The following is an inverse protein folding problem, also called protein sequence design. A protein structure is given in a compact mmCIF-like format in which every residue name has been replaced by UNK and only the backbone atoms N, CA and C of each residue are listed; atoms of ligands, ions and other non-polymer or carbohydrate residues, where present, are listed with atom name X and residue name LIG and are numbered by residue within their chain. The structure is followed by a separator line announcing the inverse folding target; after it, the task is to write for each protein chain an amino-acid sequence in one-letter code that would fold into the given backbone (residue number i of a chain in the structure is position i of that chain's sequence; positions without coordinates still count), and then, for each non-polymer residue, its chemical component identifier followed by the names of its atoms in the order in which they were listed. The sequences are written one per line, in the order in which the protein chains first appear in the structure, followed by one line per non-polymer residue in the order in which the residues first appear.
data_IF_454586717182
#
_entry.id   IF_454586717182
#
_cell.length_a   1.000
_cell.length_b   1.000
_cell.length_c   1.000
_cell.angle_alpha   90.00
_cell.angle_beta   90.00
_cell.angle_gamma   90.00
#
_symmetry.space_group_name_H-M   'P 1'
#
loop_
_entity.id
_entity.type
_entity.pdbx_description
1 polymer ?
#
# COMPACT_ATOMS: atom_id res chain seq x y z
N UNK A 1 17.09 -11.12 5.49
CA UNK A 1 15.91 -10.63 5.05
C UNK A 1 16.36 -11.24 3.37
N UNK A 2 16.99 -10.79 2.77
CA UNK A 2 17.25 -11.58 1.42
C UNK A 2 17.05 -12.70 0.83
N UNK A 3 18.28 -13.73 2.02
CA UNK A 3 18.12 -15.06 1.73
C UNK A 3 16.44 -15.65 1.81
N UNK A 4 15.79 -15.32 3.37
CA UNK A 4 14.50 -15.59 3.81
C UNK A 4 13.60 -15.47 2.79
N UNK A 5 13.58 -14.55 2.16
CA UNK A 5 12.70 -13.82 0.53
C UNK A 5 12.56 -14.83 -0.46
N UNK A 6 14.35 -14.77 -0.64
CA UNK A 6 14.04 -15.99 -1.71
C UNK A 6 13.82 -17.40 -1.94
N UNK A 7 13.72 -17.73 -0.34
CA UNK A 7 13.62 -19.25 0.11
C UNK A 7 12.02 -19.28 0.10
N UNK A 8 11.43 -18.41 0.73
CA UNK A 8 9.64 -18.65 0.56
C UNK A 8 9.57 -18.24 -1.02
N UNK A 9 9.73 -17.21 -1.63
CA UNK A 9 9.87 -17.17 -2.93
C UNK A 9 9.74 -18.48 -4.14
N UNK A 10 10.55 -19.15 -3.89
CA UNK A 10 11.18 -20.65 -3.97
C UNK A 10 9.44 -21.24 -3.47
N UNK A 11 9.88 -21.72 -2.40
CA UNK A 11 8.48 -22.80 -1.92
C UNK A 11 7.24 -22.56 -1.93
N UNK A 12 6.56 -21.33 -2.24
CA UNK A 12 5.09 -20.89 -2.62
C UNK A 12 4.74 -20.23 -3.91
N UNK A 13 3.81 -20.99 -5.03
CA UNK A 13 3.34 -20.08 -5.61
C UNK A 13 2.97 -18.32 -5.62
N UNK A 14 2.35 -18.09 -4.38
CA UNK A 14 2.13 -16.62 -3.61
C UNK A 14 3.39 -16.12 -4.19
N UNK A 15 2.75 -14.06 -4.53
CA UNK A 15 3.69 -13.31 -4.45
C UNK A 15 4.06 -13.02 -2.98
N UNK A 16 5.41 -12.50 -2.85
CA UNK A 16 6.02 -12.62 -2.01
C UNK A 16 6.06 -10.87 -1.74
N UNK A 17 5.77 -10.03 -0.47
CA UNK A 17 5.37 -8.80 -0.36
C UNK A 17 6.42 -8.82 0.86
N UNK A 18 6.68 -7.55 0.73
CA UNK A 18 7.95 -6.67 1.63
C UNK A 18 7.06 -5.93 2.36
N UNK A 19 6.73 -6.03 3.70
CA UNK A 19 6.45 -5.07 4.85
C UNK A 19 7.43 -4.59 5.63
N UNK A 20 8.07 -3.26 5.50
CA UNK A 20 9.00 -3.22 5.52
C UNK A 20 9.02 -2.42 7.24
N UNK A 21 9.84 -2.27 7.46
CA UNK A 21 10.59 -2.24 8.90
C UNK A 21 12.11 -0.49 8.76
N UNK A 22 11.97 -0.44 7.55
CA UNK A 22 13.28 0.07 7.55
C UNK A 22 13.60 -0.20 6.13
N UNK A 23 14.68 0.60 5.63
CA UNK A 23 15.00 0.45 4.50
C UNK A 23 16.39 -0.75 3.98
N UNK A 24 17.17 -1.23 5.13
CA UNK A 24 17.55 -2.54 5.31
C UNK A 24 16.61 -3.65 5.09
N UNK A 25 15.44 -3.67 5.14
CA UNK A 25 14.37 -4.61 4.74
C UNK A 25 14.32 -5.31 3.36
N UNK A 26 14.58 -3.99 2.38
CA UNK A 26 14.47 -4.24 0.70
C UNK A 26 15.36 -5.40 0.02
N UNK A 27 14.96 -5.95 -0.51
CA UNK A 27 15.81 -6.72 -1.41
C UNK A 27 15.05 -7.27 -2.91
N UNK A 28 15.82 -7.80 -3.56
CA UNK A 28 14.83 -8.08 -4.98
C UNK A 28 15.07 -9.59 -4.87
N UNK A 29 14.92 -10.06 -3.77
CA UNK A 29 13.94 -11.73 -3.53
C UNK A 29 12.46 -11.45 -3.97
N UNK A 30 12.27 -10.00 -3.35
CA UNK A 30 10.37 -10.23 -3.35
C UNK A 30 10.37 -9.35 -4.52
N UNK A 31 8.42 -10.06 -4.32
CA UNK A 31 7.77 -9.14 -6.10
C UNK A 31 7.56 -7.81 -5.86
N UNK A 32 6.93 -7.31 -4.09
CA UNK A 32 6.53 -5.84 -3.91
C UNK A 32 6.94 -5.85 -2.59
N UNK A 33 6.80 -4.51 -2.29
CA UNK A 33 6.86 -3.73 -0.89
C UNK A 33 5.68 -2.77 -0.86
N UNK A 34 5.29 -3.03 -0.12
CA UNK A 34 4.25 -2.30 0.99
C UNK A 34 4.96 -0.56 0.93
N UNK A 35 4.75 0.34 0.37
CA UNK A 35 5.29 1.33 0.07
C UNK A 35 4.44 2.42 1.03
N UNK A 36 4.23 2.33 2.03
CA UNK A 36 3.38 3.04 3.46
C UNK A 36 4.17 4.35 3.86
N UNK A 37 2.89 4.88 3.78
CA UNK A 37 3.06 6.48 5.05
C UNK A 37 2.33 6.58 5.97
N UNK A 38 2.99 6.31 7.17
CA UNK A 38 2.05 6.67 8.50
C UNK A 38 2.02 7.87 8.89
N UNK A 39 0.67 7.84 8.10
CA UNK A 39 -0.28 9.07 8.21
C UNK A 39 -0.21 9.78 9.43
N UNK A 40 -0.68 9.61 10.32
CA UNK A 40 -0.86 10.28 11.47
C UNK A 40 0.48 10.12 12.29
N UNK A 41 1.88 9.64 12.28
CA UNK A 41 2.91 10.19 12.47
C UNK A 41 3.20 11.87 12.68
N UNK A 42 3.85 12.24 14.01
CA UNK A 42 4.81 13.39 14.28
C UNK A 42 6.17 13.79 13.54
N UNK A 43 6.42 12.30 13.29
CA UNK A 43 7.97 12.53 12.42
C UNK A 43 7.63 12.26 11.23
N UNK A 44 8.20 13.39 10.45
CA UNK A 44 8.30 13.26 8.94
C UNK A 44 9.02 12.58 8.14
N UNK A 45 9.86 11.59 9.14
CA UNK A 45 10.60 10.68 8.26
C UNK A 45 9.95 9.57 8.16
N UNK A 46 8.68 9.49 8.94
CA UNK A 46 8.03 8.07 8.36
C UNK A 46 6.66 8.51 7.91
N UNK A 47 6.42 9.57 8.09
CA UNK A 47 5.23 10.14 6.72
C UNK A 47 5.73 10.20 5.33
N UNK A 48 6.81 10.67 4.83
CA UNK A 48 7.58 11.01 3.76
C UNK A 48 9.22 11.12 3.06
N UNK A 49 9.96 11.10 4.58
CA UNK A 49 11.64 11.31 3.95
C UNK A 49 12.30 10.06 3.97
N UNK A 50 11.76 8.67 4.80
CA UNK A 50 12.06 7.78 4.79
C UNK A 50 11.61 6.88 3.08
N UNK A 51 10.41 7.32 2.63
CA UNK A 51 9.96 6.86 1.48
C UNK A 51 10.84 7.49 0.31
N UNK A 52 11.31 9.10 0.44
CA UNK A 52 11.56 9.61 -0.51
C UNK A 52 13.17 8.65 -0.47
N UNK A 53 13.62 8.73 0.44
CA UNK A 53 14.94 8.03 0.40
C UNK A 53 15.41 6.65 -0.47
N UNK A 54 13.98 5.34 0.26
CA UNK A 54 13.78 4.43 -0.36
C UNK A 54 13.28 4.50 -1.81
N UNK A 55 12.49 4.99 -2.42
CA UNK A 55 12.31 5.40 -3.98
C UNK A 55 13.11 4.82 -4.98
N UNK A 56 14.54 5.28 -4.58
CA UNK A 56 15.42 5.09 -6.02
C UNK A 56 15.94 3.41 -5.44
N UNK A 57 16.03 2.99 -4.30
CA UNK A 57 16.48 1.62 -4.55
C UNK A 57 15.01 0.80 -4.56
N UNK A 58 13.87 1.33 -4.16
CA UNK A 58 13.00 0.05 -4.63
C UNK A 58 13.08 0.14 -6.33
N UNK A 59 12.90 1.37 -7.04
CA UNK A 59 13.15 1.36 -8.62
C UNK A 59 14.27 0.21 -9.02
N UNK A 60 15.59 0.61 -8.21
CA UNK A 60 16.59 -0.10 -8.56
C UNK A 60 16.57 -1.67 -8.81
N UNK A 61 15.64 -2.19 -7.57
CA UNK A 61 15.89 -3.61 -7.37
C UNK A 61 14.50 -4.18 -7.52
N UNK A 62 13.35 -3.15 -8.69
CA UNK A 62 12.72 -4.08 -9.40
C UNK A 62 11.46 -4.15 -8.56
N UNK A 63 11.32 -4.09 -7.76
CA UNK A 63 10.37 -4.20 -6.52
C UNK A 63 8.72 -3.47 -7.13
N UNK A 64 7.42 -3.79 -7.26
CA UNK A 64 6.30 -3.10 -7.63
C UNK A 64 6.16 -2.45 -6.34
N UNK A 65 6.14 -1.03 -6.19
CA UNK A 65 5.62 -0.37 -5.08
C UNK A 65 3.89 -0.41 -5.23
N UNK A 66 3.55 -0.87 -3.52
CA UNK A 66 2.46 -0.77 -3.67
C UNK A 66 1.81 0.04 -2.18
N UNK A 67 1.41 1.38 -2.84
CA UNK A 67 1.12 2.71 -2.50
C UNK A 67 -0.18 2.54 -1.33
N UNK A 68 0.64 2.74 -0.07
CA UNK A 68 -0.63 2.58 1.27
C UNK A 68 -0.50 3.49 1.97
N UNK A 69 -2.15 4.06 2.44
CA UNK A 69 -1.93 4.92 3.79
C UNK A 69 -1.48 3.75 5.21
N UNK A 70 -0.93 4.06 5.86
CA UNK A 70 -0.83 3.49 7.14
C UNK A 70 -1.47 4.06 8.37
N UNK A 71 -2.32 3.96 8.74
CA UNK A 71 -3.01 4.76 10.46
C UNK A 71 -2.75 3.73 11.55
N UNK A 72 -2.11 4.17 12.60
CA UNK A 72 -2.11 3.75 13.92
C UNK A 72 -2.96 4.15 15.16
N UNK A 73 -3.87 2.78 14.88
CA UNK A 73 -5.28 3.32 16.16
C UNK A 73 -4.74 2.12 17.14
N UNK A 74 -5.08 3.04 18.28
CA UNK A 74 -4.79 3.04 19.95
C UNK A 74 -5.08 1.57 20.21
N UNK A 75 -4.40 0.69 20.38
CA UNK A 75 -3.38 1.26 21.96
C UNK A 75 -1.83 1.43 20.85
N UNK A 76 -1.93 0.82 19.68
CA UNK A 76 -0.77 1.34 18.57
C UNK A 76 0.50 0.24 19.03
N UNK A 77 1.03 0.12 20.22
CA UNK A 77 2.01 -0.53 20.77
C UNK A 77 3.23 -0.41 20.50
N UNK A 78 4.01 -1.37 20.09
CA UNK A 78 5.77 -0.80 19.54
C UNK A 78 5.66 0.05 18.38
N UNK A 79 4.81 -0.50 17.38
CA UNK A 79 4.97 0.89 16.42
C UNK A 79 3.99 2.01 16.24
N UNK A 80 3.16 2.44 17.39
CA UNK A 80 3.04 3.67 17.81
C UNK A 80 3.78 4.58 18.39
N UNK A 81 4.47 3.60 19.28
CA UNK A 81 5.85 4.55 19.93
C UNK A 81 6.80 4.48 18.86
N UNK A 82 7.37 3.65 18.42
CA UNK A 82 8.71 4.06 17.28
C UNK A 82 7.81 4.71 16.27
N UNK A 83 6.67 4.87 15.85
CA UNK A 83 6.05 5.63 15.13
C UNK A 83 6.04 7.16 15.77
N UNK A 84 6.13 7.65 16.57
CA UNK A 84 5.41 8.74 17.14
C UNK A 84 4.13 9.01 16.76
N UNK A 85 3.66 8.02 16.66
CA UNK A 85 2.14 8.21 16.53
C UNK A 85 1.44 8.82 17.75
N UNK A 86 0.89 9.85 16.73
CA UNK A 86 -0.37 10.78 17.33
C UNK A 86 -1.62 9.91 17.09
N UNK A 87 -1.68 8.67 17.76
CA UNK A 87 -2.37 7.55 17.91
C UNK A 87 -4.24 8.13 17.41
N UNK A 88 -4.91 7.48 16.83
CA UNK A 88 -6.51 7.46 16.66
C UNK A 88 -7.03 6.58 17.75
N UNK A 89 -7.74 7.32 18.71
CA UNK A 89 -8.09 6.82 19.36
C UNK A 89 -9.54 5.75 18.77
N UNK A 90 -10.08 4.44 19.50
CA UNK A 90 -10.72 4.07 19.10
C UNK A 90 -12.42 4.05 19.07
N UNK A 91 -12.53 5.49 19.26
CA UNK A 91 -14.25 5.82 19.02
C UNK A 91 -13.77 6.84 18.08
N UNK A 92 -12.49 7.33 17.63
CA UNK A 92 -12.39 8.60 16.91
C UNK A 92 -12.39 8.17 15.39
N UNK A 93 -13.75 7.53 15.13
CA UNK A 93 -14.21 7.22 13.96
C UNK A 93 -13.85 8.49 12.96
N UNK A 94 -14.57 9.27 12.63
CA UNK A 94 -14.51 10.29 11.87
C UNK A 94 -13.00 10.46 11.96
N UNK A 95 -11.79 11.00 12.70
CA UNK A 95 -10.67 11.46 12.30
C UNK A 95 -9.96 9.76 11.50
N UNK A 96 -10.56 8.66 11.82
CA UNK A 96 -9.81 7.55 11.31
C UNK A 96 -10.22 7.66 9.74
N UNK A 97 -11.73 7.62 9.08
CA UNK A 97 -11.86 7.94 8.15
C UNK A 97 -11.77 9.29 7.27
N UNK A 98 -11.23 10.44 7.96
CA UNK A 98 -10.54 11.98 7.24
C UNK A 98 -9.09 11.59 6.68
N UNK A 99 -8.49 10.76 7.55
CA UNK A 99 -7.10 9.95 7.32
C UNK A 99 -7.50 9.41 5.97
N UNK A 100 -8.27 8.20 6.48
CA UNK A 100 -8.36 7.31 4.95
C UNK A 100 -8.27 7.95 3.38
N UNK A 101 -10.01 8.79 3.69
CA UNK A 101 -10.07 9.99 2.34
C UNK A 101 -8.82 10.53 1.86
N UNK A 102 -8.12 11.26 3.03
CA UNK A 102 -6.48 12.17 2.49
C UNK A 102 -6.18 10.91 1.79
N UNK A 103 -5.87 9.63 2.26
CA UNK A 103 -4.98 8.65 1.26
C UNK A 103 -5.56 8.48 0.01
N UNK A 104 -6.59 7.94 0.07
CA UNK A 104 -7.55 8.25 -1.16
C UNK A 104 -7.18 8.95 -2.22
N UNK A 105 -7.93 10.17 -1.67
CA UNK A 105 -7.32 11.40 -2.92
C UNK A 105 -5.61 11.72 -2.90
N UNK A 106 -5.14 11.33 -2.30
CA UNK A 106 -3.39 11.14 -2.20
C UNK A 106 -3.09 10.18 -3.37
N UNK A 107 -4.15 9.56 -3.82
CA UNK A 107 -3.50 8.40 -4.90
C UNK A 107 -3.01 7.15 -4.26
N UNK A 108 -3.34 7.17 -2.97
CA UNK A 108 -2.58 5.96 -2.20
C UNK A 108 -3.76 4.39 -2.64
N UNK A 109 -3.37 3.69 -3.04
CA UNK A 109 -4.32 2.61 -3.60
C UNK A 109 -4.76 1.15 -2.69
N UNK A 110 -4.06 1.99 -1.50
CA UNK A 110 -4.53 1.22 -0.40
C UNK A 110 -4.99 1.60 0.96
N UNK A 111 -5.69 1.52 1.75
CA UNK A 111 -5.50 1.85 3.60
C UNK A 111 -5.21 0.72 4.61
N UNK A 112 -4.51 1.06 5.83
CA UNK A 112 -4.08 -0.15 6.70
C UNK A 112 -4.43 0.84 8.03
N UNK A 113 -5.60 0.09 8.68
CA UNK A 113 -5.79 0.07 9.91
C UNK A 113 -5.00 -0.77 11.04
N UNK A 114 -3.70 -0.22 11.97
CA UNK A 114 -3.29 -0.45 12.46
C UNK A 114 -3.81 -0.65 14.11
N UNK A 115 -4.12 -1.71 14.87
CA UNK A 115 -4.08 -1.77 16.65
C UNK A 115 -3.23 -1.67 16.72
N UNK A 116 -1.88 -2.37 16.47
CA UNK A 116 -0.39 -2.66 17.12
C UNK A 116 0.04 -4.21 17.16
N UNK A 117 0.66 -4.51 16.83
CA UNK A 117 1.24 -6.18 17.04
C UNK A 117 1.46 -6.95 18.58
N UNK A 118 0.36 -7.52 18.49
CA UNK A 118 0.12 -8.12 19.80
C UNK A 118 -0.88 -6.80 20.99
N UNK A 119 -1.46 -6.28 20.62
CA UNK A 119 -2.50 -5.12 20.89
C UNK A 119 -3.51 -6.35 21.20
N UNK A 120 -4.17 -6.12 22.28
CA UNK A 120 -4.81 -6.84 23.26
C UNK A 120 -6.57 -7.17 22.31
N UNK A 121 -7.09 -6.10 22.16
CA UNK A 121 -7.96 -6.79 20.78
C UNK A 121 -8.15 -5.75 19.26
N UNK A 122 -8.60 -5.88 18.62
CA UNK A 122 -7.91 -5.59 16.94
C UNK A 122 -8.87 -3.56 16.99
N UNK A 123 -8.91 -3.45 15.89
CA UNK A 123 -9.75 -2.38 15.83
C UNK A 123 -10.79 -2.22 15.97
N UNK A 124 -11.99 -1.66 16.84
CA UNK A 124 -12.95 -1.81 16.47
C UNK A 124 -13.98 -2.03 14.86
N UNK A 125 -14.91 -3.01 14.86
CA UNK A 125 -15.78 -3.25 14.02
C UNK A 125 -16.58 -2.01 13.42
N UNK A 126 -16.83 -1.08 14.29
CA UNK A 126 -17.31 0.23 13.97
C UNK A 126 -16.61 0.90 13.36
N UNK A 127 -15.69 1.16 13.42
CA UNK A 127 -14.21 1.93 12.87
C UNK A 127 -14.19 1.17 11.90
N UNK A 128 -13.97 0.06 11.31
CA UNK A 128 -13.67 -0.66 10.22
C UNK A 128 -15.13 -0.16 9.21
N UNK A 129 -15.99 -0.31 10.04
CA UNK A 129 -17.12 -0.07 8.67
C UNK A 129 -17.23 1.60 8.51
N UNK A 130 -16.99 2.14 9.70
CA UNK A 130 -16.98 3.83 8.74
C UNK A 130 -16.06 3.83 7.77
N UNK A 131 -14.58 3.29 8.35
CA UNK A 131 -13.93 3.85 6.72
C UNK A 131 -14.37 3.17 5.92
N UNK A 132 -14.82 1.79 5.71
CA UNK A 132 -15.10 1.00 4.69
C UNK A 132 -16.33 1.97 3.54
N UNK A 133 -17.24 2.72 4.62
CA UNK A 133 -18.20 3.51 3.77
C UNK A 133 -17.70 4.70 3.31
N UNK A 134 -16.43 5.03 3.56
CA UNK A 134 -15.67 6.22 2.43
C UNK A 134 -15.15 5.89 1.75
N UNK A 135 -14.42 4.79 1.86
CA UNK A 135 -13.30 4.32 0.43
C UNK A 135 -13.76 3.39 -0.43
N UNK A 136 -13.53 4.25 -1.56
CA UNK A 136 -13.31 3.08 -2.68
C UNK A 136 -11.96 2.33 -2.55
N UNK A 137 -10.70 2.27 -2.13
CA UNK A 137 -10.17 1.61 -2.26
C UNK A 137 -10.08 0.58 -1.36
N UNK A 138 -9.10 -0.63 -1.52
CA UNK A 138 -9.33 -1.53 -0.47
C UNK A 138 -8.98 -1.29 1.27
N UNK A 139 -9.34 -1.51 2.02
CA UNK A 139 -9.47 -1.46 3.45
C UNK A 139 -8.17 -2.63 3.97
N UNK A 140 -7.22 -2.76 5.00
CA UNK A 140 -6.53 -3.83 5.51
C UNK A 140 -6.51 -3.52 6.92
N UNK A 141 -6.67 -4.42 7.76
CA UNK A 141 -7.12 -4.25 9.27
C UNK A 141 -5.95 -5.46 9.36
N UNK A 142 -4.90 -4.31 10.60
CA UNK A 142 -3.99 -5.62 11.62
C UNK A 142 -4.05 -5.34 12.82
N UNK A 143 -3.08 -6.34 13.88
CA UNK A 143 -3.18 -5.83 15.13
C UNK A 143 -4.07 -6.59 16.14
N UNK A 144 -4.14 -7.36 17.03
CA UNK A 144 -4.72 -8.12 17.77
C UNK A 144 -5.86 -8.89 17.39
N UNK A 145 -5.66 -9.27 16.06
CA UNK A 145 -6.70 -10.45 15.70
C UNK A 145 -6.20 -11.95 15.97
N UNK A 146 -6.61 -12.72 16.80
CA UNK A 146 -6.25 -14.22 17.47
C UNK A 146 -7.06 -14.81 17.02
N UNK A 147 -8.10 -15.21 16.43
CA UNK A 147 -8.80 -15.83 15.87
C UNK A 147 -9.63 -15.69 14.63
N UNK A 148 -9.81 -17.12 14.15
CA UNK A 148 -11.00 -17.24 12.93
C UNK A 148 -11.92 -16.48 13.07
N UNK A 149 -13.43 -16.35 13.74
CA UNK A 149 -14.03 -15.22 14.65
C UNK A 149 -14.15 -13.88 14.33
N UNK A 150 -13.06 -13.65 14.85
CA UNK A 150 -12.59 -11.91 15.33
C UNK A 150 -12.11 -11.67 13.73
N UNK A 151 -11.39 -12.53 12.73
CA UNK A 151 -10.98 -12.33 11.18
C UNK A 151 -12.23 -12.23 10.53
N UNK A 152 -13.37 -12.91 10.72
CA UNK A 152 -14.70 -13.11 9.90
C UNK A 152 -15.17 -11.73 10.25
N UNK A 153 -15.26 -11.48 11.69
CA UNK A 153 -16.21 -10.24 11.95
C UNK A 153 -15.58 -8.72 11.53
N UNK A 154 -14.37 -8.50 10.92
CA UNK A 154 -13.80 -7.86 10.55
C UNK A 154 -13.52 -7.62 9.12
N UNK A 155 -13.61 -8.74 8.35
CA UNK A 155 -13.82 -9.11 6.86
C UNK A 155 -15.63 -8.79 6.74
N UNK A 156 -16.21 -9.03 7.73
CA UNK A 156 -18.05 -8.42 7.58
C UNK A 156 -18.16 -7.08 7.83
N UNK A 157 -17.79 -6.77 8.30
CA UNK A 157 -17.38 -4.92 9.00
C UNK A 157 -16.31 -4.22 7.63
N UNK A 158 -15.91 -4.99 7.17
CA UNK A 158 -15.30 -4.13 5.61
C UNK A 158 -16.18 -4.43 4.72
N UNK A 159 -16.64 -5.33 4.52
CA UNK A 159 -17.67 -5.08 3.26
C UNK A 159 -18.20 -4.37 2.91
N UNK A 160 -18.34 -4.29 0.95
CA UNK A 160 -18.88 -3.31 0.65
C UNK A 160 -20.37 -2.95 1.42
N UNK A 161 -20.86 -1.91 1.60
CA UNK A 161 -22.61 -1.33 1.96
C UNK A 161 -23.36 -1.93 1.02
N UNK A 162 -24.37 -1.98 0.72
CA UNK A 162 -25.58 -1.72 -0.08
C UNK A 162 -25.61 -0.54 -0.76
N UNK A 163 -25.20 -0.33 -1.54
CA UNK A 163 -25.13 1.27 -2.36
C UNK A 163 -23.93 1.31 -2.52
N UNK A 164 -22.65 1.06 -2.00
CA UNK A 164 -21.50 1.05 -2.42
C UNK A 164 -20.76 1.01 -4.16
N UNK A 165 -21.46 1.46 -4.68
CA UNK A 165 -20.73 1.31 -6.05
C UNK A 165 -19.64 1.25 -6.58
N UNK A 166 -18.54 0.26 -7.01
CA UNK A 166 -16.94 0.83 -7.36
C UNK A 166 -17.09 1.39 -8.65
N UNK A 167 -17.50 2.69 -8.97
CA UNK A 167 -17.45 3.26 -10.20
C UNK A 167 -16.49 3.94 -10.39
N UNK A 168 -15.23 2.63 -10.80
CA UNK A 168 -14.15 3.26 -11.59
C UNK A 168 -14.50 2.17 -13.12
N UNK A 169 -14.77 2.50 -13.88
CA UNK A 169 -14.80 2.42 -15.43
C UNK A 169 -13.47 3.31 -15.51
N UNK A 170 -11.98 2.96 -15.57
CA UNK A 170 -11.01 3.48 -16.24
C UNK A 170 -9.91 3.73 -15.61
N UNK A 171 -9.52 1.82 -16.11
CA UNK A 171 -7.65 1.82 -16.25
C UNK A 171 -7.79 0.47 -16.46
N UNK A 172 -8.45 -0.46 -16.66
CA UNK A 172 -8.19 -1.68 -16.96
C UNK A 172 -8.06 -2.51 -18.40
N UNK A 173 -7.50 -1.73 -19.52
CA UNK A 173 -7.42 -2.63 -20.78
C UNK A 173 -6.41 -2.02 -21.69
N UNK A 174 -5.11 -2.19 -20.73
CA UNK A 174 -3.64 -2.33 -21.72
C UNK A 174 -3.31 -3.25 -20.83
N UNK A 175 -2.93 -4.55 -20.41
CA UNK A 175 -2.63 -5.27 -20.16
C UNK A 175 -2.67 -6.99 -21.34
N UNK A 176 -4.01 -6.49 -22.06
CA UNK A 176 -3.97 -7.64 -22.94
C UNK A 176 -4.11 -7.61 -24.76
N UNK A 177 -3.00 -7.32 -24.85
CA UNK A 177 -2.39 -6.81 -25.95
C UNK A 177 -1.10 -6.42 -27.14
N UNK A 178 0.09 -7.25 -25.79
CA UNK A 178 1.82 -7.29 -26.05
C UNK A 178 1.71 -8.81 -26.37
N UNK A 179 0.97 -9.87 -26.65
CA UNK A 179 1.58 -11.29 -25.93
C UNK A 179 1.70 -11.78 -28.42
N UNK A 180 1.83 -11.17 -28.85
CA UNK A 180 1.37 -11.41 -30.57
C UNK A 180 2.19 -10.94 -31.33
N UNK A 181 2.97 -10.26 -31.18
CA UNK A 181 3.73 -9.30 -31.91
C UNK A 181 5.65 -9.52 -32.18
N UNK A 182 5.76 -10.76 -31.33
CA UNK A 182 7.25 -11.24 -31.30
C UNK A 182 7.68 -12.58 -32.00
N UNK A 183 6.88 -12.63 -32.88
CA UNK A 183 7.87 -13.92 -34.26
C UNK A 183 7.77 -13.38 -35.29
N UNK A 184 8.63 -12.75 -36.25
CA UNK A 184 9.60 -12.68 -37.78
C UNK A 184 9.47 -11.38 -37.60
N UNK A 185 9.63 -10.37 -38.24
CA UNK A 185 11.58 -10.91 -38.97
C UNK A 185 11.66 -9.25 -39.31
N UNK A 186 13.33 -9.48 -39.60
CA UNK A 186 14.16 -8.27 -40.52
C UNK A 186 14.23 -7.48 -40.72
N UNK A 187 15.33 -6.41 -40.19
CA UNK A 187 15.54 -4.99 -40.94
C UNK A 187 16.02 -4.43 -42.13
N UNK A 188 16.26 -3.82 -43.27
CA UNK A 188 16.53 -2.18 -42.12
C UNK A 188 15.86 -1.46 -43.10
N UNK A 189 15.43 -0.29 -42.50
CA UNK A 189 15.14 1.49 -43.30
C UNK A 189 15.68 2.35 -41.71
N UNK A 190 16.57 3.10 -43.07
CA UNK A 190 17.20 4.33 -42.23
C UNK A 190 15.69 5.91 -42.03
N UNK A 191 15.66 5.77 -40.84
CA UNK A 191 15.07 7.17 -40.71
C UNK A 191 15.52 8.41 -40.00
N UNK A 192 16.00 9.52 -40.48
CA UNK A 192 16.79 10.59 -39.83
C UNK A 192 16.41 11.15 -38.74
N UNK A 193 16.74 11.81 -37.76
CA UNK A 193 16.53 12.43 -36.51
C UNK A 193 16.21 14.19 -37.07
N UNK A 194 14.94 14.47 -36.59
CA UNK A 194 14.15 15.53 -36.25
C UNK A 194 14.65 16.17 -34.89
N UNK A 195 15.04 16.98 -34.76
CA UNK A 195 15.33 17.55 -33.70
C UNK A 195 13.75 19.04 -33.72
N UNK A 196 13.33 18.99 -32.33
CA UNK A 196 12.28 19.82 -32.18
C UNK A 196 12.57 20.32 -30.24
N UNK A 197 13.50 21.45 -30.52
CA UNK A 197 13.95 22.21 -29.07
C UNK A 197 12.10 22.27 -28.18
N UNK A 198 12.19 22.49 -27.42
CA UNK A 198 11.30 23.12 -26.22
C UNK A 198 12.29 24.21 -25.56
N UNK A 199 11.95 25.43 -25.67
CA UNK A 199 12.36 26.71 -25.20
C UNK A 199 11.60 26.83 -23.65
N UNK A 200 11.99 26.88 -22.75
CA UNK A 200 11.32 27.38 -21.23
C UNK A 200 11.30 29.18 -21.39
N UNK A 201 10.24 29.45 -21.57
CA UNK A 201 9.81 30.74 -21.15
C UNK A 201 10.41 31.28 -19.49
N UNK A 202 10.66 32.16 -19.61
CA UNK A 202 11.30 32.74 -18.25
C UNK A 202 9.88 33.11 -17.36
#
# INVERSE_FOLDING_TARGET
MGEAARQIRAAVPLPTIIFPEGSGSLTSGAHAVLFMSMLNSRNLGLVIRTQARAAPVVRRLGLEPIPMGYLVIAPGMRVGEVGEADLVGREEHERAQGYALAAEMLGMRFVYLEAGSGAPAPVPEAMVRAVRSVLTVPLVVGGGIRSGPEAARLLAAGAPGPGHRNDHGGGGDRVRGSDRSLRRSSMPGKVRPRRSGWRLRR
#
